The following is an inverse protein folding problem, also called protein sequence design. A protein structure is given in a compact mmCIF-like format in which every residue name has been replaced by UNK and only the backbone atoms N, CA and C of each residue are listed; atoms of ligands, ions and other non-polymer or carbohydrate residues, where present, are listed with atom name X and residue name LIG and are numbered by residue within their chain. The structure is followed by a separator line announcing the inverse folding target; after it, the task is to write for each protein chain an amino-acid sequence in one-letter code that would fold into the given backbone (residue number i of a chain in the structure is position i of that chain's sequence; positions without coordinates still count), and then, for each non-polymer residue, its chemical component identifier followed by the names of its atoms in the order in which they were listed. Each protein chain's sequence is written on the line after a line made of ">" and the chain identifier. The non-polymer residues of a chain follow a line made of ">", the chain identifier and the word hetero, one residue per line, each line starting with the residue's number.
data_IF_640366910165
#
_entry.id   IF_640366910165
#
_cell.length_a   1.000
_cell.length_b   1.000
_cell.length_c   1.000
_cell.angle_alpha   90.00
_cell.angle_beta   90.00
_cell.angle_gamma   90.00
#
_symmetry.space_group_name_H-M   'P 1'
#
loop_
_entity.id
_entity.type
_entity.pdbx_description
1 polymer ?
#
# COMPACT_ATOMS: atom_id res chain seq x y z
N UNK A 1 -20.00 4.13 -17.07
CA UNK A 1 -19.49 2.97 -16.03
C UNK A 1 -18.86 3.69 -14.94
N UNK A 2 -18.98 3.37 -14.03
CA UNK A 2 -18.19 3.90 -12.50
C UNK A 2 -16.90 3.07 -12.63
N UNK A 3 -15.62 3.68 -12.46
CA UNK A 3 -14.72 2.81 -12.19
C UNK A 3 -13.73 3.04 -11.10
N UNK A 4 -13.54 1.85 -10.70
CA UNK A 4 -13.30 1.82 -9.01
C UNK A 4 -11.92 0.85 -8.77
N UNK A 5 -10.77 1.79 -8.58
CA UNK A 5 -9.49 1.23 -8.55
C UNK A 5 -8.88 0.79 -7.20
N UNK A 6 -8.44 0.07 -6.68
CA UNK A 6 -7.59 -0.28 -5.54
C UNK A 6 -6.10 0.05 -5.38
N UNK A 7 -5.15 1.07 -5.03
CA UNK A 7 -3.87 0.19 -4.90
C UNK A 7 -3.37 0.28 -3.67
N UNK A 8 -2.34 -1.34 -3.89
CA UNK A 8 -1.92 -1.41 -2.71
C UNK A 8 -0.67 -1.28 -2.47
N UNK A 9 -0.54 -0.76 -1.32
CA UNK A 9 1.23 -0.17 -0.76
C UNK A 9 1.33 -1.95 -0.09
N UNK A 10 2.76 -1.57 -0.84
CA UNK A 10 3.55 -3.06 -0.43
C UNK A 10 4.82 -2.72 0.00
N UNK A 11 5.19 -1.53 -0.77
CA UNK A 11 6.70 -0.94 -0.27
C UNK A 11 6.82 0.49 -1.13
N UNK A 12 7.23 1.75 -0.44
CA UNK A 12 6.85 2.59 -1.39
C UNK A 12 5.73 3.34 -0.57
N UNK A 13 5.70 3.44 0.76
CA UNK A 13 4.51 4.11 1.23
C UNK A 13 5.01 5.74 0.88
N UNK A 14 4.56 6.06 -0.33
CA UNK A 14 5.30 7.34 -1.00
C UNK A 14 3.98 7.72 -1.94
N UNK A 15 3.82 9.20 -2.22
CA UNK A 15 2.74 9.83 -3.45
C UNK A 15 3.65 10.29 -4.83
N UNK A 16 5.14 10.91 -3.77
CA UNK A 16 5.98 11.04 -5.30
C UNK A 16 6.35 10.02 -6.23
N UNK A 17 6.75 9.65 -6.84
CA UNK A 17 7.38 9.10 -8.34
C UNK A 17 6.87 7.65 -8.06
N UNK A 18 5.38 6.89 -7.73
CA UNK A 18 4.66 6.08 -7.78
C UNK A 18 3.92 5.85 -9.01
N UNK A 19 4.31 5.49 -9.97
CA UNK A 19 3.85 4.96 -11.05
C UNK A 19 2.81 4.31 -11.29
N UNK A 20 2.65 3.20 -10.69
CA UNK A 20 1.97 2.26 -10.18
C UNK A 20 0.76 3.14 -9.59
N UNK A 21 0.75 4.24 -8.71
CA UNK A 21 -0.34 4.91 -8.23
C UNK A 21 -1.07 5.72 -9.49
N UNK A 22 -0.36 6.43 -10.04
CA UNK A 22 -0.28 7.51 -11.05
C UNK A 22 -1.68 6.72 -12.34
N UNK A 23 -1.10 5.37 -12.54
CA UNK A 23 -1.64 4.67 -13.28
C UNK A 23 -3.38 4.01 -12.70
N UNK A 24 -3.40 3.85 -11.57
CA UNK A 24 -4.71 3.24 -10.88
C UNK A 24 -5.48 4.54 -10.84
N UNK A 25 -4.83 5.98 -10.62
CA UNK A 25 -5.94 7.28 -10.24
C UNK A 25 -6.02 7.36 -12.14
N UNK A 26 -5.68 7.00 -13.26
CA UNK A 26 -5.80 7.61 -14.51
C UNK A 26 -7.11 6.74 -14.75
N UNK A 27 -8.28 7.29 -15.54
CA UNK A 27 -9.37 7.19 -15.57
C UNK A 27 -10.28 6.25 -14.20
N UNK A 28 -10.19 6.58 -13.43
CA UNK A 28 -11.07 6.18 -12.29
C UNK A 28 -11.52 6.93 -11.25
N UNK A 29 -12.92 6.90 -11.03
CA UNK A 29 -13.75 7.63 -10.86
C UNK A 29 -13.79 7.65 -9.11
N UNK A 30 -13.33 6.45 -8.63
CA UNK A 30 -12.50 6.44 -7.20
C UNK A 30 -11.14 5.44 -7.06
N UNK A 31 -10.62 5.55 -5.94
CA UNK A 31 -9.22 5.40 -5.94
C UNK A 31 -9.23 4.78 -4.36
N UNK A 32 -8.42 3.59 -3.82
CA UNK A 32 -8.87 2.70 -1.64
C UNK A 32 -7.51 3.18 -1.93
N UNK A 33 -6.55 4.04 -1.48
CA UNK A 33 -5.05 3.02 -0.82
C UNK A 33 -5.20 2.44 0.09
N UNK A 34 -4.72 1.11 0.21
CA UNK A 34 -5.15 0.24 0.84
C UNK A 34 -3.33 -0.30 1.09
N UNK A 35 -3.44 -0.68 2.79
CA UNK A 35 -2.01 -1.06 2.99
C UNK A 35 -2.02 -2.71 3.82
N UNK A 36 -2.16 -4.03 3.56
CA UNK A 36 -2.00 -4.81 4.49
C UNK A 36 -1.29 -4.96 5.45
N UNK A 37 -1.42 -4.86 6.94
CA UNK A 37 -0.86 -5.31 7.84
C UNK A 37 -1.24 -6.96 8.06
N UNK A 38 -0.54 -7.68 7.77
CA UNK A 38 -0.37 -9.30 8.30
C UNK A 38 0.03 -9.55 9.54
N UNK A 39 -0.52 -9.76 10.56
CA UNK A 39 0.26 -10.36 12.14
C UNK A 39 0.66 -11.25 11.61
N UNK A 40 0.40 -12.40 11.04
CA UNK A 40 1.54 -13.98 10.93
C UNK A 40 2.08 -13.94 9.90
N UNK A 41 2.64 -13.05 9.16
CA UNK A 41 3.67 -12.89 8.56
C UNK A 41 4.50 -11.84 9.52
N UNK A 42 4.18 -11.05 10.42
CA UNK A 42 4.99 -10.82 11.57
C UNK A 42 5.59 -11.89 12.71
N UNK A 43 5.12 -12.49 12.82
CA UNK A 43 5.50 -13.85 13.67
C UNK A 43 6.66 -14.89 12.47
N UNK A 44 6.75 -14.80 11.07
CA UNK A 44 7.61 -15.84 10.43
C UNK A 44 8.44 -14.81 9.99
N UNK A 45 8.56 -13.05 9.57
CA UNK A 45 9.52 -12.38 9.08
C UNK A 45 10.39 -12.37 10.18
N UNK A 46 11.97 -12.07 10.42
CA UNK A 46 12.83 -11.60 11.32
C UNK A 46 12.49 -10.18 10.86
N UNK A 47 11.28 -9.27 11.57
CA UNK A 47 10.87 -8.07 11.79
C UNK A 47 11.02 -7.47 13.06
N UNK A 48 12.26 -6.88 13.66
CA UNK A 48 12.77 -6.19 14.59
C UNK A 48 11.31 -5.01 15.01
N UNK A 49 11.20 -4.83 16.21
CA UNK A 49 10.37 -3.79 16.77
C UNK A 49 10.47 -2.53 16.04
N UNK A 50 11.85 -2.30 16.02
CA UNK A 50 12.02 -0.92 15.56
C UNK A 50 11.32 -0.35 13.94
N UNK A 51 11.49 -1.65 12.69
CA UNK A 51 10.69 -1.80 11.92
C UNK A 51 9.26 -1.97 11.92
N UNK A 52 9.02 -2.29 12.95
CA UNK A 52 7.45 -2.81 13.15
C UNK A 52 7.06 -0.85 13.69
N UNK A 53 7.33 -0.24 14.72
CA UNK A 53 7.13 0.99 14.88
C UNK A 53 6.99 2.06 14.01
N UNK A 54 7.94 1.66 12.94
CA UNK A 54 8.27 2.69 11.63
C UNK A 54 6.70 2.42 10.61
N UNK A 55 6.41 1.56 10.62
CA UNK A 55 5.39 1.07 9.69
C UNK A 55 3.86 1.34 10.08
N UNK A 56 3.56 0.59 11.01
CA UNK A 56 2.41 1.37 12.04
C UNK A 56 2.19 3.11 12.30
#
# INVERSE_FOLDING_TARGET
>A
MVVNSVHWFRKGLRLHDNPALQEALNGADTVRCVYILDPWFAGAANVGINRWRFVT
#
